data_IF_087559611755
#
_entry.id   IF_087559611755
#
_cell.length_a   1.000
_cell.length_b   1.000
_cell.length_c   1.000
_cell.angle_alpha   90.00
_cell.angle_beta   90.00
_cell.angle_gamma   90.00
#
_symmetry.space_group_name_H-M   'P 1'
#
loop_
_entity.id
_entity.type
_entity.pdbx_description
1 polymer ?
#
# COMPACT_ATOMS: atom_id res chain seq x y z
N UNK A 1 -16.61 13.12 23.18
CA UNK A 1 -17.11 12.80 24.70
C UNK A 1 -18.72 13.77 24.90
N UNK A 2 -19.23 14.68 24.80
CA UNK A 2 -20.43 15.07 24.96
C UNK A 2 -21.63 13.53 24.68
N UNK A 3 -21.30 12.65 23.55
CA UNK A 3 -22.19 12.03 22.79
C UNK A 3 -22.19 10.93 24.10
N UNK A 4 -21.09 10.77 24.48
CA UNK A 4 -21.04 9.63 25.56
C UNK A 4 -22.07 9.65 26.77
N UNK A 5 -22.29 11.10 26.94
CA UNK A 5 -23.53 11.33 28.26
C UNK A 5 -25.02 11.84 27.70
N UNK A 6 -25.12 11.84 26.11
CA UNK A 6 -26.23 12.04 25.72
C UNK A 6 -27.15 10.82 24.97
N UNK A 7 -25.87 9.45 24.70
CA UNK A 7 -26.41 8.65 24.14
C UNK A 7 -26.84 8.68 22.60
N UNK A 8 -26.22 9.93 21.83
CA UNK A 8 -26.37 10.19 20.43
C UNK A 8 -25.07 9.85 19.91
N UNK A 9 -24.73 9.21 19.23
CA UNK A 9 -23.60 9.30 17.62
C UNK A 9 -23.70 10.18 17.25
N UNK A 10 -23.04 11.65 17.46
CA UNK A 10 -23.07 12.51 16.90
C UNK A 10 -22.32 12.77 15.72
N UNK A 11 -21.64 11.96 15.05
CA UNK A 11 -20.82 11.62 14.41
C UNK A 11 -20.33 9.90 13.80
N UNK A 12 -20.84 10.17 12.48
CA UNK A 12 -20.48 8.78 11.38
C UNK A 12 -19.30 8.08 11.17
N UNK A 13 -18.65 7.67 11.79
CA UNK A 13 -17.97 6.62 11.98
C UNK A 13 -16.93 6.10 10.37
N UNK A 14 -17.90 5.26 10.42
CA UNK A 14 -17.81 5.14 8.67
C UNK A 14 -17.65 5.26 7.51
N UNK A 15 -18.31 6.57 7.84
CA UNK A 15 -17.94 7.67 6.84
C UNK A 15 -16.61 8.10 6.57
N UNK A 16 -16.06 8.57 7.55
CA UNK A 16 -15.17 9.05 8.10
C UNK A 16 -13.94 8.29 7.91
N UNK A 17 -14.11 6.62 7.72
CA UNK A 17 -13.51 5.69 7.59
C UNK A 17 -13.25 5.55 6.40
N UNK A 18 -14.37 5.24 5.40
CA UNK A 18 -14.70 5.55 3.99
C UNK A 18 -13.43 6.35 3.53
N UNK A 19 -13.95 7.61 3.77
CA UNK A 19 -12.91 8.78 3.22
C UNK A 19 -11.29 8.24 3.22
N UNK A 20 -10.82 7.91 3.99
CA UNK A 20 -9.28 7.30 4.32
C UNK A 20 -9.29 6.00 2.92
N UNK A 21 -10.51 5.11 2.88
CA UNK A 21 -10.03 4.35 1.99
C UNK A 21 -10.07 4.99 0.53
N UNK A 22 -11.30 5.78 0.21
CA UNK A 22 -11.03 6.59 -1.02
C UNK A 22 -9.80 7.16 -1.57
N UNK A 23 -9.21 8.02 -0.46
CA UNK A 23 -8.07 8.57 -0.34
C UNK A 23 -6.97 7.71 -0.84
N UNK A 24 -6.96 6.54 -0.27
CA UNK A 24 -6.03 5.55 -0.26
C UNK A 24 -5.83 5.35 -1.44
N UNK A 25 -6.63 4.77 -2.01
CA UNK A 25 -7.31 4.72 -3.73
C UNK A 25 -6.93 5.16 -4.53
N UNK A 26 -7.27 6.30 -4.28
CA UNK A 26 -6.68 7.37 -5.54
C UNK A 26 -5.11 7.84 -5.37
N UNK A 27 -4.92 7.55 -4.38
CA UNK A 27 -3.31 8.08 -4.07
C UNK A 27 -2.42 6.43 -4.70
N UNK A 28 -2.89 5.83 -4.45
CA UNK A 28 -2.24 4.28 -5.33
C UNK A 28 -2.06 4.16 -6.56
N UNK A 29 -3.47 4.07 -7.15
CA UNK A 29 -3.48 4.00 -8.77
C UNK A 29 -3.33 5.50 -9.24
N UNK A 30 -3.12 6.54 -8.64
CA UNK A 30 -2.50 8.01 -8.94
C UNK A 30 -1.11 7.52 -9.06
N UNK A 31 -0.27 7.20 -8.31
CA UNK A 31 1.36 7.13 -8.14
C UNK A 31 1.92 5.97 -9.41
N UNK A 32 1.00 4.68 -9.55
CA UNK A 32 1.20 3.97 -11.07
C UNK A 32 1.03 4.28 -11.98
N UNK A 33 -0.02 5.54 -12.61
CA UNK A 33 -0.43 6.44 -13.66
C UNK A 33 0.29 7.67 -13.57
N UNK A 34 1.18 7.92 -12.79
CA UNK A 34 2.19 9.08 -12.97
C UNK A 34 3.29 8.19 -13.31
N UNK A 35 3.88 7.23 -13.38
CA UNK A 35 4.96 7.20 -13.47
C UNK A 35 4.73 6.51 -15.18
N UNK A 36 3.80 5.82 -15.33
CA UNK A 36 3.68 5.49 -16.98
C UNK A 36 3.65 6.96 -18.02
N UNK A 37 2.79 7.41 -17.38
CA UNK A 37 3.03 8.60 -18.16
C UNK A 37 4.62 10.06 -18.07
N UNK A 38 4.83 9.43 -17.38
CA UNK A 38 6.36 9.67 -16.93
C UNK A 38 6.16 11.27 -16.29
N UNK A 39 5.00 11.81 -15.74
CA UNK A 39 4.83 12.88 -15.21
C UNK A 39 5.33 12.95 -13.38
N UNK A 40 6.35 11.82 -13.46
CA UNK A 40 7.31 11.78 -12.00
C UNK A 40 7.63 13.41 -11.80
N UNK A 41 7.58 13.62 -10.46
CA UNK A 41 8.31 14.96 -10.14
C UNK A 41 9.91 14.36 -10.09
N UNK A 42 10.52 15.66 -10.97
CA UNK A 42 11.97 15.50 -11.61
C UNK A 42 12.29 17.25 -11.23
N UNK A 43 13.81 16.70 -10.16
CA UNK A 43 14.61 18.26 -10.26
C UNK A 43 15.00 19.13 -11.41
N UNK A 44 14.23 19.84 -12.09
CA UNK A 44 13.78 20.16 -13.10
C UNK A 44 15.18 21.21 -13.37
N UNK A 45 16.02 21.39 -12.77
CA UNK A 45 17.37 22.76 -12.84
C UNK A 45 18.23 21.38 -13.55
N UNK A 46 18.64 20.61 -13.04
CA UNK A 46 19.40 19.18 -13.71
C UNK A 46 18.95 18.44 -14.66
N UNK A 47 18.05 18.44 -15.23
CA UNK A 47 17.57 17.90 -16.28
C UNK A 47 17.18 19.01 -17.97
N UNK A 48 17.41 20.45 -17.22
CA UNK A 48 17.29 21.13 -18.63
C UNK A 48 18.04 21.34 -19.83
N UNK A 49 19.39 21.06 -19.32
CA UNK A 49 20.00 21.16 -20.10
C UNK A 49 20.99 20.07 -20.41
N UNK A 50 20.29 18.54 -20.54
CA UNK A 50 21.17 16.94 -20.61
C UNK A 50 20.03 16.80 -22.02
N UNK A 51 21.57 15.90 -22.53
CA UNK A 51 21.21 14.72 -23.65
C UNK A 51 20.05 13.72 -23.68
N UNK A 52 19.68 13.75 -24.31
CA UNK A 52 18.45 12.44 -24.25
C UNK A 52 18.80 11.27 -23.81
N UNK A 53 20.23 11.18 -23.94
CA UNK A 53 20.82 9.91 -23.47
C UNK A 53 21.19 9.90 -22.35
N UNK A 54 21.70 10.87 -21.79
CA UNK A 54 22.12 11.15 -20.16
C UNK A 54 21.06 11.50 -19.27
N UNK A 55 19.47 11.88 -20.21
CA UNK A 55 18.62 11.77 -19.12
C UNK A 55 18.05 10.32 -19.00
N UNK A 56 18.10 9.84 -20.29
CA UNK A 56 18.16 8.34 -19.70
C UNK A 56 18.39 7.74 -18.45
N UNK A 57 20.02 7.34 -19.36
CA UNK A 57 21.15 7.27 -17.85
C UNK A 57 20.27 7.29 -16.55
N UNK A 58 20.01 8.89 -16.19
CA UNK A 58 19.48 9.19 -14.76
C UNK A 58 18.34 8.77 -14.36
N UNK A 59 17.40 8.78 -15.31
CA UNK A 59 15.96 7.42 -14.85
C UNK A 59 16.25 6.46 -14.52
N UNK A 60 17.24 6.32 -15.60
CA UNK A 60 17.28 4.45 -15.49
C UNK A 60 17.90 3.73 -13.91
N UNK A 61 18.87 4.78 -13.35
CA UNK A 61 19.49 4.21 -11.93
C UNK A 61 19.12 4.68 -11.18
N UNK A 62 17.88 5.87 -11.06
CA UNK A 62 16.99 6.37 -10.39
C UNK A 62 16.02 5.13 -10.10
N UNK A 63 15.86 4.30 -11.25
CA UNK A 63 14.92 3.32 -10.95
C UNK A 63 15.19 2.27 -10.08
N UNK A 64 16.78 1.62 -10.50
CA UNK A 64 17.28 0.81 -10.31
C UNK A 64 17.75 1.04 -8.51
N UNK A 65 17.94 1.83 -7.95
CA UNK A 65 18.84 2.54 -7.11
C UNK A 65 17.84 2.88 -5.87
N UNK A 66 16.39 3.99 -6.15
CA UNK A 66 15.69 3.85 -5.46
C UNK A 66 14.38 3.72 -5.86
N UNK A 67 14.00 3.63 -6.87
CA UNK A 67 12.71 3.14 -6.97
C UNK A 67 11.71 1.20 -6.93
N UNK A 68 13.07 0.23 -7.38
CA UNK A 68 12.64 -0.82 -7.10
C UNK A 68 12.98 -1.57 -6.04
N UNK A 69 14.01 -1.01 -5.04
CA UNK A 69 14.49 -1.16 -3.79
C UNK A 69 12.97 -1.05 -2.89
N UNK A 70 12.58 0.22 -2.66
CA UNK A 70 11.60 0.57 -2.47
C UNK A 70 10.24 -0.14 -2.61
N UNK A 71 10.28 -0.39 -3.74
CA UNK A 71 9.14 -1.15 -4.08
C UNK A 71 9.17 -2.48 -3.71
N UNK A 72 10.60 -3.28 -3.79
CA UNK A 72 10.59 -4.39 -3.09
C UNK A 72 10.23 -4.36 -1.38
N UNK A 73 10.92 -3.96 -0.96
CA UNK A 73 10.92 -3.50 0.38
C UNK A 73 9.21 -3.47 0.96
N UNK A 74 8.72 -2.19 0.50
CA UNK A 74 7.29 -2.22 0.52
C UNK A 74 6.48 -3.11 0.69
N UNK A 75 6.72 -4.26 -0.50
CA UNK A 75 5.37 -5.35 -0.65
C UNK A 75 6.34 -6.28 0.49
N UNK A 76 7.25 -6.49 0.82
CA UNK A 76 8.23 -7.73 2.15
C UNK A 76 7.82 -7.15 3.24
N UNK A 77 7.20 -5.59 3.82
CA UNK A 77 6.99 -5.30 4.94
C UNK A 77 5.70 -5.32 5.24
N UNK A 78 4.62 -5.18 3.85
CA UNK A 78 3.72 -4.85 3.68
C UNK A 78 2.82 -6.49 3.73
N UNK A 79 3.40 -7.62 3.36
CA UNK A 79 3.01 -9.19 3.20
C UNK A 79 2.70 -9.93 4.06
N UNK A 80 3.26 -9.78 5.26
CA UNK A 80 2.72 -10.58 6.84
C UNK A 80 1.13 -9.91 7.15
N UNK A 81 1.92 -8.51 7.07
CA UNK A 81 0.28 -7.40 7.69
C UNK A 81 -0.87 -8.19 7.37
N UNK A 82 -0.96 -8.06 5.39
CA UNK A 82 -2.02 -8.44 4.59
C UNK A 82 -2.65 -9.73 5.30
N UNK A 83 -1.77 -10.73 4.73
CA UNK A 83 -2.08 -12.22 5.24
C UNK A 83 -2.79 -12.30 6.34
N UNK A 84 -2.11 -11.45 7.83
CA UNK A 84 -2.98 -11.69 9.13
C UNK A 84 -4.45 -11.26 9.60
N UNK A 85 -4.44 -10.11 8.26
CA UNK A 85 -5.61 -9.58 8.39
C UNK A 85 -6.88 -10.05 7.21
N UNK A 86 -6.33 -11.21 6.96
CA UNK A 86 -7.16 -12.34 5.67
C UNK A 86 -7.50 -13.49 6.64
N UNK A 87 -6.94 -13.46 7.89
CA UNK A 87 -7.18 -14.16 8.81
C UNK A 87 -5.81 -15.47 9.06
N UNK A 88 -4.87 -15.34 8.23
CA UNK A 88 -3.39 -15.88 7.82
C UNK A 88 -2.11 -15.63 9.00
N UNK A 89 -2.57 -16.58 10.31
CA UNK A 89 -1.32 -15.86 11.15
C UNK A 89 -0.07 -16.57 11.08
N UNK A 90 0.60 -16.09 10.41
CA UNK A 90 1.81 -16.55 10.42
C UNK A 90 2.87 -16.22 11.15
N UNK A 91 3.48 -16.79 12.10
CA UNK A 91 4.17 -16.35 13.49
C UNK A 91 5.47 -16.24 13.32
N UNK A 92 6.07 -16.09 12.29
CA UNK A 92 7.48 -16.25 11.89
C UNK A 92 7.65 -15.10 10.72
N UNK A 93 7.91 -13.47 11.59
CA UNK A 93 8.01 -12.74 10.10
C UNK A 93 9.57 -11.64 11.04
N UNK A 94 10.50 -11.23 10.07
CA UNK A 94 11.62 -10.46 10.35
C UNK A 94 11.41 -9.20 11.39
N UNK A 95 9.51 -8.82 11.08
CA UNK A 95 9.16 -7.55 11.61
C UNK A 95 8.33 -8.16 12.59
N UNK A 96 8.49 -9.10 13.65
CA UNK A 96 6.88 -9.54 14.21
C UNK A 96 7.02 -8.30 15.23
N UNK A 97 7.57 -7.39 15.49
CA UNK A 97 7.05 -6.17 16.00
C UNK A 97 5.33 -5.62 15.87
N UNK A 98 4.95 -6.19 14.60
CA UNK A 98 3.67 -5.35 14.44
C UNK A 98 2.50 -6.10 15.28
N UNK A 99 2.41 -7.31 15.49
CA UNK A 99 2.14 -8.14 16.24
C UNK A 99 1.50 -7.08 17.51
N UNK A 100 2.57 -6.31 17.81
CA UNK A 100 2.08 -5.44 19.67
C UNK A 100 0.98 -4.48 19.51
N UNK A 101 1.72 -3.64 18.02
CA UNK A 101 0.79 -2.59 17.40
C UNK A 101 -0.70 -3.23 16.86
N UNK A 102 -0.78 -4.13 16.35
CA UNK A 102 -2.14 -4.16 15.86
C UNK A 102 -3.71 -4.48 16.74
N UNK A 103 -3.19 -4.86 17.87
CA UNK A 103 -4.55 -5.01 18.86
C UNK A 103 -4.59 -6.64 19.16
N UNK A 104 -3.86 -7.55 18.39
CA UNK A 104 -4.30 -8.56 18.57
C UNK A 104 -3.63 -9.14 19.62
N UNK A 105 -3.12 -8.92 20.70
CA UNK A 105 -2.91 -9.08 21.98
C UNK A 105 -4.70 -8.71 22.55
N UNK A 106 -5.04 -7.68 22.41
CA UNK A 106 -6.33 -6.96 22.79
C UNK A 106 -7.66 -7.89 22.45
N UNK A 107 -7.20 -8.06 21.13
CA UNK A 107 -8.55 -9.71 20.59
C UNK A 107 -8.39 -10.52 21.37
N UNK A 108 -7.30 -11.08 21.55
CA UNK A 108 -6.92 -12.50 22.08
C UNK A 108 -7.61 -12.46 23.73
N UNK A 109 -7.30 -11.03 24.41
CA UNK A 109 -7.60 -10.89 25.80
C UNK A 109 -9.01 -10.40 25.67
N UNK A 110 -9.65 -10.34 24.85
CA UNK A 110 -11.12 -9.91 24.59
C UNK A 110 -12.06 -11.14 24.25
N UNK A 111 -11.14 -12.51 23.66
CA UNK A 111 -11.80 -13.90 23.43
C UNK A 111 -11.72 -14.75 25.16
N UNK A 112 -10.43 -14.41 25.40
CA UNK A 112 -10.48 -14.56 26.83
C UNK A 112 -11.26 -14.31 27.74
N UNK A 113 -12.05 -12.88 28.02
CA UNK A 113 -12.61 -12.86 28.52
C UNK A 113 -13.73 -12.98 28.75
N UNK A 114 -14.45 -13.21 27.09
CA UNK A 114 -16.33 -13.76 27.27
C UNK A 114 -15.93 -15.29 27.34
N UNK A 115 -14.85 -16.08 27.28
CA UNK A 115 -14.71 -17.63 27.30
C UNK A 115 -14.72 -17.80 29.35
N UNK A 116 -14.50 -16.23 29.60
CA UNK A 116 -14.48 -16.79 31.25
C UNK A 116 -16.20 -16.89 31.40
N UNK A 117 -17.24 -15.97 30.65
CA UNK A 117 -18.30 -16.23 31.00
C UNK A 117 -19.24 -17.51 30.49
N UNK A 118 -18.75 -18.68 29.93
CA UNK A 118 -19.14 -19.62 29.59
C UNK A 118 -18.86 -20.90 29.92
N UNK A 119 -19.32 -21.71 31.25
CA UNK A 119 -18.42 -23.21 31.73
C UNK A 119 -18.66 -24.06 30.94
N UNK A 120 -18.64 -23.48 28.91
CA UNK A 120 -18.18 -24.81 28.36
C UNK A 120 -17.57 -24.40 27.43
N UNK A 121 -17.04 -23.26 27.47
CA UNK A 121 -15.84 -22.80 26.46
C UNK A 121 -14.68 -23.40 26.62
N UNK A 122 -14.41 -24.42 25.77
CA UNK A 122 -13.59 -25.08 25.59
C UNK A 122 -12.15 -24.10 24.54
N UNK A 123 -10.81 -23.57 25.62
CA UNK A 123 -10.24 -22.68 24.48
C UNK A 123 -9.70 -23.46 23.67
N UNK A 124 -10.45 -23.79 22.44
CA UNK A 124 -9.72 -24.95 21.27
C UNK A 124 -9.06 -23.87 20.42
N UNK A 125 -8.05 -23.78 20.38
CA UNK A 125 -6.67 -22.94 19.10
C UNK A 125 -7.15 -22.55 17.75
N UNK A 126 -8.09 -23.61 17.13
CA UNK A 126 -8.63 -23.72 15.64
C UNK A 126 -9.90 -22.96 15.98
N UNK A 127 -10.66 -23.09 16.91
CA UNK A 127 -12.08 -22.10 16.91
C UNK A 127 -12.10 -20.80 16.93
N UNK A 128 -11.15 -19.92 17.40
CA UNK A 128 -10.42 -18.68 17.45
C UNK A 128 -9.84 -18.10 16.36
N UNK A 129 -9.33 -18.97 15.30
CA UNK A 129 -9.07 -18.67 13.85
C UNK A 129 -10.16 -18.39 12.91
N UNK A 130 -11.20 -19.23 13.41
CA UNK A 130 -12.69 -19.69 12.59
C UNK A 130 -13.42 -18.51 12.41
N UNK A 131 -13.13 -17.70 13.34
CA UNK A 131 -14.84 -16.34 13.57
C UNK A 131 -14.45 -15.47 12.67
N UNK A 132 -13.72 -14.90 12.51
CA UNK A 132 -13.71 -13.58 11.58
C UNK A 132 -12.74 -13.80 10.71
N UNK A 133 -13.09 -14.32 9.36
CA UNK A 133 -12.09 -14.05 8.00
C UNK A 133 -11.36 -12.75 7.48
N UNK A 134 -11.72 -11.99 8.46
CA UNK A 134 -11.38 -10.99 7.88
C UNK A 134 -10.71 -9.39 9.23
N UNK A 135 -9.97 -8.98 9.87
CA UNK A 135 -9.99 -7.62 10.50
C UNK A 135 -10.38 -6.73 10.31
N UNK A 136 -11.36 -6.18 11.14
CA UNK A 136 -12.65 -5.20 10.95
C UNK A 136 -11.97 -4.08 12.13
N UNK A 137 -12.38 -2.76 11.51
CA UNK A 137 -11.97 -1.48 12.56
C UNK A 137 -12.75 -1.97 13.92
N UNK A 138 -11.63 -1.82 15.19
CA UNK A 138 -12.36 -1.56 16.46
C UNK A 138 -13.02 -0.38 16.70
N UNK A 139 -13.33 0.87 15.52
CA UNK A 139 -14.37 1.56 16.22
C UNK A 139 -15.87 0.98 15.94
N UNK A 140 -16.66 1.94 16.19
CA UNK A 140 -17.92 1.27 16.25
C UNK A 140 -18.65 1.68 14.81
N UNK A 141 -19.32 1.13 13.92
CA UNK A 141 -19.78 1.02 12.52
C UNK A 141 -18.21 1.01 11.78
N UNK A 142 -17.63 0.21 12.66
CA UNK A 142 -15.96 0.33 11.68
C UNK A 142 -16.40 -0.65 10.23
N UNK A 143 -15.37 -0.40 9.27
CA UNK A 143 -15.19 -1.05 8.01
C UNK A 143 -13.90 -2.38 8.32
N UNK A 144 -14.20 -3.19 7.22
CA UNK A 144 -13.34 -4.32 6.93
C UNK A 144 -11.73 -3.56 6.67
N UNK A 145 -10.69 -3.95 7.39
CA UNK A 145 -9.45 -3.32 6.97
C UNK A 145 -8.44 -4.19 5.89
N UNK A 146 -9.14 -5.49 5.52
CA UNK A 146 -8.10 -6.49 4.67
C UNK A 146 -8.19 -6.18 3.25
N UNK A 147 -9.36 -5.79 2.90
CA UNK A 147 -9.10 -5.39 1.47
C UNK A 147 -8.57 -3.82 1.00
N UNK A 148 -8.03 -3.05 2.26
CA UNK A 148 -6.92 -1.90 1.95
C UNK A 148 -6.27 -2.03 2.22
N UNK A 149 -5.42 -3.00 3.41
CA UNK A 149 -4.33 -3.75 3.56
C UNK A 149 -3.95 -4.09 1.76
N UNK A 150 -5.03 -4.91 1.02
CA UNK A 150 -4.13 -5.67 -0.36
C UNK A 150 -4.03 -4.89 -1.23
N UNK A 151 -4.75 -4.09 -1.16
CA UNK A 151 -4.88 -2.42 -2.35
C UNK A 151 -2.91 -1.75 -2.09
N UNK A 152 -3.00 -1.85 -0.58
CA UNK A 152 -0.91 -1.91 -1.16
C UNK A 152 -0.10 -2.06 -1.83
N UNK A 153 -0.39 -3.79 -1.66
CA UNK A 153 0.02 -4.61 -2.30
C UNK A 153 -0.23 -5.04 -3.83
N UNK A 154 -1.46 -4.81 -3.98
CA UNK A 154 -1.50 -4.33 -5.44
C UNK A 154 -1.03 -2.82 -5.95
N UNK A 155 -0.98 -2.12 -5.41
CA UNK A 155 -0.75 -0.63 -5.82
C UNK A 155 1.13 -0.98 -6.06
N UNK A 156 1.93 -1.26 -4.94
CA UNK A 156 3.27 -1.58 -5.25
C UNK A 156 3.76 -2.59 -6.22
N UNK A 157 2.62 -3.75 -6.15
CA UNK A 157 2.96 -4.55 -7.45
C UNK A 157 2.81 -4.44 -8.74
N UNK A 158 1.54 -2.94 -8.70
CA UNK A 158 1.74 -2.29 -10.40
C UNK A 158 2.91 -1.75 -10.39
N UNK A 159 3.24 -0.63 -9.46
CA UNK A 159 4.55 0.13 -9.47
C UNK A 159 5.86 -0.44 -10.02
N UNK A 160 5.97 -1.54 -9.29
CA UNK A 160 7.33 -2.66 -9.55
C UNK A 160 6.86 -2.97 -11.41
N UNK A 161 5.64 -3.17 -11.68
CA UNK A 161 5.41 -3.80 -13.08
C UNK A 161 6.03 -2.54 -13.93
N UNK A 162 5.44 -1.53 -13.69
CA UNK A 162 5.71 -0.25 -14.76
C UNK A 162 7.00 0.44 -14.08
N UNK A 163 7.54 -0.10 -13.09
CA UNK A 163 8.78 0.22 -13.07
C UNK A 163 10.02 -0.17 -14.12
N UNK A 164 9.15 -1.90 -14.31
CA UNK A 164 10.29 -2.71 -15.00
C UNK A 164 9.99 -2.54 -16.67
N UNK A 165 8.69 -2.02 -16.85
CA UNK A 165 7.94 -1.66 -18.09
C UNK A 165 9.04 -0.58 -18.80
N UNK A 166 9.03 0.56 -17.97
CA UNK A 166 10.02 1.99 -18.06
C UNK A 166 11.72 1.46 -18.33
N UNK A 167 12.42 0.93 -16.98
CA UNK A 167 13.48 0.38 -17.19
C UNK A 167 13.92 -0.52 -19.01
N UNK A 168 12.74 -0.86 -19.47
CA UNK A 168 12.94 -1.88 -20.80
C UNK A 168 12.94 -0.60 -22.10
N UNK A 169 12.14 0.27 -21.72
CA UNK A 169 12.49 1.18 -22.38
C UNK A 169 13.63 2.28 -22.34
N UNK A 170 14.14 2.71 -21.69
CA UNK A 170 15.24 3.36 -21.31
C UNK A 170 16.53 2.25 -21.48
N UNK A 171 16.37 1.14 -21.90
CA UNK A 171 17.68 0.32 -22.24
C UNK A 171 17.82 0.14 -23.59
N UNK A 172 16.33 0.49 -24.21
CA UNK A 172 16.31 0.56 -26.09
C UNK A 172 16.70 1.30 -26.51
N UNK A 173 16.77 3.05 -25.88
CA UNK A 173 16.99 4.43 -26.05
C UNK A 173 18.57 4.17 -25.77
N UNK A 174 19.16 3.89 -24.88
CA UNK A 174 20.67 3.23 -24.30
C UNK A 174 21.19 2.66 -25.13
N UNK A 175 20.58 2.03 -26.13
CA UNK A 175 21.18 1.12 -27.39
C UNK A 175 21.03 1.53 -28.54
N UNK A 176 20.75 2.94 -28.70
CA UNK A 176 21.00 3.96 -29.69
C UNK A 176 19.48 3.83 -30.73
N UNK A 177 18.43 3.78 -30.09
CA UNK A 177 16.67 3.38 -30.51
C UNK A 177 16.28 4.93 -30.39
N UNK A 178 16.89 5.94 -30.12
CA UNK A 178 16.38 7.19 -29.80
C UNK A 178 15.33 7.90 -30.16
N UNK A 179 14.67 7.32 -31.49
CA UNK A 179 13.13 7.68 -31.51
C UNK A 179 12.33 7.25 -30.52
N UNK A 180 11.95 6.21 -30.22
CA UNK A 180 11.14 5.76 -28.96
C UNK A 180 10.90 6.86 -27.89
N UNK A 181 12.15 7.72 -27.62
CA UNK A 181 12.34 8.60 -26.44
C UNK A 181 10.99 9.57 -26.85
N UNK A 182 11.68 10.36 -28.28
CA UNK A 182 10.93 11.47 -28.80
C UNK A 182 9.17 11.12 -29.14
N UNK A 183 8.83 10.02 -29.45
CA UNK A 183 7.54 9.24 -29.18
C UNK A 183 7.02 9.72 -27.84
N UNK A 184 7.44 9.01 -26.46
CA UNK A 184 7.30 9.00 -25.43
C UNK A 184 7.08 10.55 -24.58
N UNK A 185 8.00 11.33 -25.07
CA UNK A 185 7.84 12.84 -24.46
C UNK A 185 7.14 13.42 -25.43
N UNK A 186 6.72 13.64 -26.53
CA UNK A 186 5.12 14.10 -27.64
C UNK A 186 4.09 14.00 -26.64
N UNK A 187 3.83 12.56 -26.45
CA UNK A 187 2.68 11.92 -26.08
C UNK A 187 2.55 12.75 -24.20
N UNK A 188 3.90 12.67 -23.74
CA UNK A 188 3.49 13.40 -22.38
C UNK A 188 2.62 14.80 -22.32
N UNK A 189 1.83 14.93 -21.69
CA UNK A 189 0.56 16.09 -21.72
C UNK A 189 1.69 17.41 -21.07
N UNK A 190 1.58 18.30 -21.81
CA UNK A 190 2.17 19.40 -22.11
C UNK A 190 2.96 20.00 -20.98
N UNK A 191 3.93 19.64 -20.33
CA UNK A 191 4.92 20.64 -19.82
C UNK A 191 4.93 22.33 -19.74
N UNK A 192 3.95 22.73 -19.41
CA UNK A 192 3.81 24.08 -19.02
C UNK A 192 5.00 24.40 -18.17
N UNK A 193 6.20 25.11 -19.17
CA UNK A 193 7.26 25.48 -18.94
C UNK A 193 6.74 27.41 -19.05
#
# INVERSE_FOLDING_TARGET
YVGQFTGVKLTNNAIIELQWYLYTLIFFFGFAYILKNGVNVRVDFWFANQTPKRKAWIDFIGHILALLPFCILAIYVTYNPVLTSWGHRSNEGVFSGWDKWDGTSEQIAAYRANCNADPNCEINFQTLIRQMPWEISPDPDGLPRAPIKTMILVAFGSLFLQAIAEMIKLLAVLRGQEHLFKTAASDAPIRIE
#
